data_IF_451728184452
#
_entry.id   IF_451728184452
#
_cell.length_a   1.000
_cell.length_b   1.000
_cell.length_c   1.000
_cell.angle_alpha   90.00
_cell.angle_beta   90.00
_cell.angle_gamma   90.00
#
_symmetry.space_group_name_H-M   'P 1'
#
loop_
_entity.id
_entity.type
_entity.pdbx_description
1 polymer ?
#
# COMPACT_ATOMS: atom_id res chain seq x y z
N UNK A 1 -26.61 -24.47 26.78
CA UNK A 1 -25.21 -23.98 25.92
C UNK A 1 -25.06 -23.47 24.76
N UNK A 2 -24.86 -21.98 24.96
CA UNK A 2 -24.33 -21.46 23.89
C UNK A 2 -23.38 -21.89 22.91
N UNK A 3 -23.41 -22.31 21.63
CA UNK A 3 -22.09 -22.12 20.90
C UNK A 3 -21.63 -21.51 20.58
N UNK A 4 -20.88 -20.66 20.88
CA UNK A 4 -20.18 -19.40 20.21
C UNK A 4 -19.62 -19.51 19.25
N UNK A 5 -19.94 -18.96 18.05
CA UNK A 5 -20.07 -18.96 16.72
C UNK A 5 -18.52 -18.49 16.37
N UNK A 6 -17.96 -19.66 16.14
CA UNK A 6 -16.26 -19.72 15.45
C UNK A 6 -16.12 -18.33 14.47
N UNK A 7 -16.85 -17.41 14.38
CA UNK A 7 -16.70 -16.29 12.89
C UNK A 7 -16.00 -14.85 14.34
N UNK A 8 -15.88 -15.39 15.43
CA UNK A 8 -16.54 -14.21 16.51
C UNK A 8 -14.90 -14.13 16.82
N UNK A 9 -14.04 -14.64 16.19
CA UNK A 9 -12.39 -14.51 16.56
C UNK A 9 -11.75 -13.34 16.89
N UNK A 10 -11.21 -12.56 17.97
CA UNK A 10 -10.43 -11.61 17.97
C UNK A 10 -9.56 -11.57 16.76
N UNK A 11 -9.71 -10.60 15.82
CA UNK A 11 -8.71 -10.17 14.80
C UNK A 11 -7.59 -9.39 15.37
N UNK A 12 -6.29 -10.36 15.65
CA UNK A 12 -4.93 -9.18 15.93
C UNK A 12 -4.07 -9.07 14.24
N UNK A 13 -4.41 -7.72 13.76
CA UNK A 13 -3.79 -7.58 12.37
C UNK A 13 -2.40 -6.82 12.94
N UNK A 14 -1.41 -7.18 12.08
CA UNK A 14 0.06 -6.53 11.51
C UNK A 14 0.21 -5.83 10.09
N UNK A 15 0.05 -4.38 10.76
CA UNK A 15 0.81 -3.76 8.94
C UNK A 15 2.12 -3.61 9.54
N UNK A 16 3.04 -4.41 8.45
CA UNK A 16 4.13 -3.71 8.30
C UNK A 16 4.77 -2.52 7.24
N UNK A 17 4.85 -1.89 8.31
CA UNK A 17 5.51 -0.31 7.67
C UNK A 17 4.02 0.88 7.94
N UNK A 18 4.34 2.28 7.78
CA UNK A 18 3.86 3.16 7.47
C UNK A 18 3.81 4.12 6.88
N UNK A 19 4.30 3.78 5.85
CA UNK A 19 4.67 4.81 4.72
C UNK A 19 3.58 5.27 3.89
N UNK A 20 3.61 5.80 2.90
CA UNK A 20 2.47 6.21 1.95
C UNK A 20 1.17 5.07 1.52
N UNK A 21 1.68 3.50 1.47
CA UNK A 21 0.88 2.87 1.48
C UNK A 21 0.20 2.57 2.78
N UNK A 22 0.87 1.78 3.85
CA UNK A 22 0.07 1.67 5.36
C UNK A 22 -0.11 2.61 5.81
N UNK A 23 0.07 4.09 5.98
CA UNK A 23 -0.50 5.09 6.66
C UNK A 23 -2.06 4.69 6.49
N UNK A 24 -2.16 5.06 5.02
CA UNK A 24 -4.28 4.93 4.77
C UNK A 24 -4.82 3.29 5.25
N UNK A 25 -4.19 2.65 5.06
CA UNK A 25 -4.41 1.37 5.33
C UNK A 25 -4.46 0.93 6.58
N UNK A 26 -3.97 1.86 8.10
CA UNK A 26 -4.08 1.95 9.04
C UNK A 26 -5.00 2.34 9.44
N UNK A 27 -4.96 3.73 8.86
CA UNK A 27 -6.12 4.48 9.42
C UNK A 27 -7.91 3.85 8.94
N UNK A 28 -7.54 3.13 7.90
CA UNK A 28 -9.10 2.78 6.94
C UNK A 28 -8.88 1.01 8.05
N UNK A 29 -8.06 0.53 8.35
CA UNK A 29 -8.34 -1.07 9.12
C UNK A 29 -8.93 -0.80 10.89
N UNK A 30 -8.39 0.57 11.19
CA UNK A 30 -8.68 1.38 12.62
C UNK A 30 -10.05 1.75 12.91
N UNK A 31 -10.32 2.50 11.57
CA UNK A 31 -11.82 2.66 11.55
C UNK A 31 -12.61 1.40 11.65
N UNK A 32 -12.44 0.76 10.63
CA UNK A 32 -13.56 -0.41 10.25
C UNK A 32 -13.55 -1.48 11.56
N UNK A 33 -12.58 -1.75 12.32
CA UNK A 33 -11.94 -2.28 13.43
C UNK A 33 -12.94 -1.91 14.97
N UNK A 34 -13.80 -0.81 14.77
CA UNK A 34 -14.53 0.02 15.77
C UNK A 34 -15.68 -1.24 15.24
N UNK A 35 -15.80 -1.63 14.52
CA UNK A 35 -17.66 -2.42 13.93
C UNK A 35 -17.53 -3.67 14.23
N UNK A 36 -16.47 -3.98 14.67
CA UNK A 36 -15.73 -6.06 14.64
C UNK A 36 -15.13 -5.85 16.02
N UNK A 37 -15.77 -6.29 17.03
CA UNK A 37 -15.49 -6.49 18.36
C UNK A 37 -14.42 -7.06 18.27
N UNK A 38 -13.42 -7.34 19.49
CA UNK A 38 -12.05 -7.86 19.81
C UNK A 38 -11.26 -7.59 18.48
N UNK A 39 -11.51 -7.21 17.20
CA UNK A 39 -9.79 -6.58 16.74
C UNK A 39 -9.09 -6.09 17.25
N UNK A 40 -7.82 -5.98 16.99
CA UNK A 40 -6.44 -5.08 17.70
C UNK A 40 -5.90 -5.04 16.10
N UNK A 41 -5.43 -3.64 16.19
CA UNK A 41 -4.14 -3.17 15.11
C UNK A 41 -3.03 -3.28 15.53
N UNK A 42 -2.08 -3.48 14.95
CA UNK A 42 -0.82 -3.07 15.03
C UNK A 42 0.19 -3.04 14.26
N UNK A 43 1.49 -1.77 14.30
CA UNK A 43 1.80 -1.67 13.20
C UNK A 43 2.95 -1.87 13.22
N UNK A 44 4.65 -2.83 12.90
CA UNK A 44 5.67 -2.59 12.98
C UNK A 44 6.69 -2.05 12.07
N UNK A 45 7.53 -1.23 13.33
CA UNK A 45 8.39 -0.02 13.04
C UNK A 45 9.24 -0.07 13.29
N UNK A 46 10.76 0.37 12.64
CA UNK A 46 11.83 0.34 13.05
C UNK A 46 11.76 1.60 14.32
N UNK A 47 12.91 1.38 14.84
CA UNK A 47 13.19 2.36 16.78
C UNK A 47 13.18 3.79 15.59
N UNK A 48 14.35 3.60 14.58
CA UNK A 48 14.54 4.95 14.05
C UNK A 48 13.35 5.82 13.48
N UNK A 49 12.62 4.90 13.20
CA UNK A 49 11.35 5.79 12.43
C UNK A 49 10.59 6.54 13.54
N UNK A 50 10.17 5.48 14.88
CA UNK A 50 9.82 5.98 15.77
C UNK A 50 10.09 6.71 16.89
N UNK A 51 11.24 6.72 16.86
CA UNK A 51 12.19 8.36 17.51
C UNK A 51 12.74 9.00 17.27
N UNK A 52 12.22 9.50 15.34
CA UNK A 52 12.75 10.31 14.52
C UNK A 52 12.26 11.70 14.99
N UNK A 53 12.98 13.17 14.77
CA UNK A 53 12.79 14.24 15.50
C UNK A 53 12.47 14.71 13.88
N UNK A 54 12.09 13.87 12.79
CA UNK A 54 11.56 14.76 11.78
C UNK A 54 10.06 15.17 11.80
N UNK A 55 9.26 16.13 11.56
CA UNK A 55 8.13 17.00 12.17
C UNK A 55 7.21 15.85 11.25
N UNK A 56 7.49 15.26 10.01
CA UNK A 56 6.69 14.45 9.12
C UNK A 56 6.02 13.31 9.79
N UNK A 57 7.30 12.53 10.10
CA UNK A 57 7.49 11.23 10.92
C UNK A 57 6.53 11.61 12.57
N UNK A 58 7.28 12.41 13.12
CA UNK A 58 6.44 12.47 14.46
C UNK A 58 4.68 12.76 14.17
N UNK A 59 4.42 13.69 13.40
CA UNK A 59 2.83 13.81 12.75
C UNK A 59 2.40 12.09 12.46
N UNK A 60 3.05 11.27 11.42
CA UNK A 60 2.49 10.29 11.33
C UNK A 60 2.44 9.32 12.94
N UNK A 61 3.55 9.02 13.47
CA UNK A 61 3.55 8.23 15.04
C UNK A 61 2.36 8.88 16.05
N UNK A 62 2.32 10.48 15.93
CA UNK A 62 1.49 10.62 16.94
C UNK A 62 -0.76 10.68 16.00
N UNK A 63 -0.51 10.23 15.09
CA UNK A 63 -1.62 9.81 14.13
C UNK A 63 -2.08 8.11 14.51
N UNK A 64 -1.26 7.56 14.28
CA UNK A 64 -0.96 5.90 14.71
C UNK A 64 -1.45 5.82 16.06
N UNK A 65 -0.70 6.26 17.01
CA UNK A 65 -1.39 6.31 18.73
C UNK A 65 -2.60 6.92 18.86
N UNK A 66 -2.82 8.18 17.89
CA UNK A 66 -4.51 8.62 18.30
C UNK A 66 -5.36 7.74 17.80
N UNK A 67 -4.76 6.55 16.93
CA UNK A 67 -6.36 6.05 16.19
C UNK A 67 -5.95 4.30 16.87
N UNK A 68 -5.24 4.23 18.16
CA UNK A 68 -5.45 3.42 19.12
C UNK A 68 -4.33 1.85 18.78
N UNK A 69 -3.57 2.13 17.59
CA UNK A 69 -2.76 1.24 16.73
C UNK A 69 -2.08 1.02 18.05
N UNK A 70 -1.09 -0.33 18.38
CA UNK A 70 0.34 -0.84 18.93
C UNK A 70 1.08 -0.49 17.77
N UNK A 71 2.40 -0.02 18.47
CA UNK A 71 3.48 0.11 17.77
C UNK A 71 4.13 -0.80 18.23
N UNK A 72 5.24 -1.81 17.51
CA UNK A 72 5.65 -2.94 17.58
C UNK A 72 7.33 -2.68 17.33
N UNK A 73 8.07 -2.45 17.86
CA UNK A 73 9.43 -2.14 16.97
C UNK A 73 9.92 -3.55 16.47
N UNK A 74 10.81 -3.31 14.72
CA UNK A 74 10.95 -4.46 14.62
C UNK A 74 11.95 -3.47 12.72
N UNK A 75 12.35 -4.57 12.45
CA UNK A 75 13.37 -3.93 11.21
C UNK A 75 13.22 -5.26 10.06
N UNK A 76 12.51 -4.77 9.30
CA UNK A 76 12.10 -5.74 7.86
C UNK A 76 13.03 -6.45 7.05
N UNK A 77 14.13 -5.32 7.17
CA UNK A 77 15.46 -5.47 5.97
C UNK A 77 16.60 -6.42 7.31
N UNK A 78 16.86 -5.63 8.38
CA UNK A 78 17.90 -6.44 9.36
C UNK A 78 17.15 -7.63 9.91
N UNK A 79 16.42 -7.40 10.00
CA UNK A 79 15.77 -9.22 11.17
C UNK A 79 15.62 -10.40 9.84
N UNK A 80 16.01 -11.71 10.80
CA UNK A 80 16.27 -12.64 10.15
C UNK A 80 14.69 -12.93 9.64
N UNK A 81 14.26 -14.31 8.97
CA UNK A 81 13.43 -14.83 8.43
C UNK A 81 12.85 -15.51 9.93
N UNK A 82 13.32 -16.02 10.75
CA UNK A 82 12.88 -16.84 11.77
C UNK A 82 12.62 -15.57 13.25
N UNK A 83 13.19 -14.38 13.58
CA UNK A 83 12.80 -13.52 14.10
C UNK A 83 11.77 -12.59 13.44
N UNK A 84 11.20 -12.60 12.08
CA UNK A 84 9.98 -12.10 12.03
C UNK A 84 8.77 -13.58 12.06
N UNK A 85 9.23 -14.20 11.87
CA UNK A 85 8.35 -15.44 12.07
C UNK A 85 7.77 -15.50 13.78
N UNK A 86 8.75 -15.37 14.41
CA UNK A 86 8.07 -15.21 15.66
C UNK A 86 7.29 -14.27 16.24
N UNK A 87 7.28 -12.50 15.79
CA UNK A 87 6.92 -11.52 15.41
C UNK A 87 5.34 -11.86 14.87
N UNK A 88 5.29 -12.87 14.07
CA UNK A 88 4.07 -12.64 13.28
C UNK A 88 3.31 -13.65 13.71
N UNK A 89 4.14 -14.96 14.27
CA UNK A 89 3.14 -15.90 15.16
C UNK A 89 2.24 -15.44 15.86
N UNK A 90 2.59 -14.02 16.71
CA UNK A 90 1.31 -13.63 17.68
C UNK A 90 0.02 -13.37 16.68
N UNK A 91 -0.02 -12.68 15.38
CA UNK A 91 -1.20 -12.17 14.76
C UNK A 91 -2.06 -13.27 14.22
N UNK A 92 -3.31 -12.58 13.87
CA UNK A 92 -4.03 -13.73 13.09
C UNK A 92 -3.58 -13.46 11.52
N UNK A 93 -3.55 -11.92 11.55
CA UNK A 93 -3.43 -11.75 9.76
C UNK A 93 -2.24 -10.67 9.99
N UNK A 94 -1.45 -10.83 8.61
CA UNK A 94 -0.36 -10.05 8.41
C UNK A 94 -0.44 -9.30 7.20
N UNK A 95 -0.14 -8.19 7.18
CA UNK A 95 -0.56 -6.92 5.89
C UNK A 95 1.09 -6.78 5.24
N UNK A 96 1.46 -6.79 4.56
CA UNK A 96 2.32 -6.39 3.85
C UNK A 96 2.70 -4.96 2.89
N UNK A 97 3.27 -3.37 3.74
CA UNK A 97 2.35 -2.70 3.39
C UNK A 97 4.34 -1.64 2.86
N UNK A 98 5.38 -2.67 3.01
CA UNK A 98 6.50 -2.03 2.80
C UNK A 98 6.88 -2.49 1.52
N UNK A 99 7.15 -1.67 0.42
CA UNK A 99 7.60 -1.61 -0.67
C UNK A 99 8.98 -2.19 -0.94
N UNK A 100 9.09 -2.01 -2.59
CA UNK A 100 10.67 -1.97 -2.64
C UNK A 100 11.96 -1.22 -1.62
N UNK A 101 11.37 -0.28 -1.20
CA UNK A 101 12.38 0.20 -1.00
C UNK A 101 12.91 -0.03 0.63
N UNK A 102 12.58 -1.85 1.06
CA UNK A 102 12.91 -1.89 1.96
C UNK A 102 13.88 -3.01 1.15
N UNK A 103 13.67 -2.99 -0.22
CA UNK A 103 14.77 -3.98 -1.13
C UNK A 103 14.34 -4.81 -1.65
N UNK A 104 14.81 -5.26 -2.90
CA UNK A 104 14.09 -5.95 -4.01
C UNK A 104 13.77 -7.49 -3.21
N UNK A 105 14.55 -8.19 -2.23
CA UNK A 105 14.30 -9.45 -1.77
C UNK A 105 13.13 -9.52 -0.75
N UNK A 106 13.24 -7.86 0.15
CA UNK A 106 12.22 -8.06 1.34
C UNK A 106 10.86 -8.82 1.16
N UNK A 107 10.35 -8.88 -0.17
CA UNK A 107 9.16 -9.36 -0.02
C UNK A 107 8.70 -10.95 -0.25
N UNK A 108 9.91 -11.76 -0.82
CA UNK A 108 10.30 -12.44 -0.78
C UNK A 108 10.35 -13.27 0.57
N UNK A 109 11.31 -12.11 1.07
CA UNK A 109 11.64 -12.99 3.03
C UNK A 109 10.46 -12.69 3.83
N UNK A 110 9.42 -11.34 3.48
CA UNK A 110 8.59 -11.59 4.56
C UNK A 110 7.08 -12.75 3.91
N UNK A 111 7.21 -13.11 2.80
CA UNK A 111 6.29 -13.95 2.50
C UNK A 111 7.04 -15.98 3.34
N UNK A 112 8.23 -15.64 3.26
CA UNK A 112 8.60 -17.19 3.79
C UNK A 112 8.68 -16.81 5.32
N UNK A 113 8.95 -15.81 6.13
CA UNK A 113 8.37 -15.49 7.11
C UNK A 113 6.88 -15.72 7.69
N UNK A 114 6.64 -15.22 7.06
CA UNK A 114 4.83 -15.35 7.09
C UNK A 114 3.93 -17.14 6.99
N UNK A 115 4.69 -17.62 6.03
CA UNK A 115 4.51 -18.87 6.17
C UNK A 115 5.49 -20.08 7.35
N UNK A 116 6.21 -19.52 7.42
CA UNK A 116 7.03 -20.45 8.83
C UNK A 116 6.27 -19.90 10.16
N UNK A 117 6.26 -18.88 10.43
CA UNK A 117 5.08 -18.37 11.27
C UNK A 117 4.04 -19.14 12.01
N UNK A 118 3.15 -19.80 10.77
CA UNK A 118 1.96 -20.42 10.54
C UNK A 118 1.01 -19.45 10.92
N UNK A 119 0.65 -18.06 10.64
CA UNK A 119 0.01 -17.27 10.69
C UNK A 119 -1.75 -17.57 9.72
N UNK A 120 -2.56 -17.54 10.12
CA UNK A 120 -3.84 -17.94 9.87
C UNK A 120 -4.05 -17.46 7.93
N UNK A 121 -3.40 -15.58 8.12
CA UNK A 121 -3.78 -15.14 7.18
C UNK A 121 -2.96 -14.36 6.64
N UNK A 122 -2.42 -14.45 5.70
CA UNK A 122 -0.91 -12.63 4.93
C UNK A 122 -1.48 -12.14 3.37
N UNK A 123 -1.18 -11.06 3.80
CA UNK A 123 -1.52 -10.35 2.20
C UNK A 123 -0.15 -9.71 2.10
N UNK A 124 0.18 -10.67 0.93
CA UNK A 124 1.98 -9.99 0.39
C UNK A 124 1.65 -8.58 -0.01
N UNK A 125 2.80 -7.37 0.19
CA UNK A 125 3.09 -6.35 -0.70
C UNK A 125 3.09 -6.67 -2.22
N UNK A 126 1.72 -6.62 -2.65
CA UNK A 126 1.34 -7.03 -4.43
C UNK A 126 0.60 -5.74 -4.77
N UNK A 127 0.27 -4.47 -4.10
CA UNK A 127 -0.71 -3.39 -4.32
C UNK A 127 0.20 -3.06 -5.71
N UNK A 128 -0.21 -3.49 -6.89
CA UNK A 128 0.17 -3.18 -8.50
C UNK A 128 -0.61 -3.71 -9.47
N UNK A 129 0.01 -3.91 -10.68
CA UNK A 129 0.07 -4.26 -11.87
C UNK A 129 -0.58 -5.91 -11.87
N UNK A 130 -1.31 -6.44 -12.55
CA UNK A 130 -1.33 -8.00 -12.33
C UNK A 130 -0.55 -8.69 -13.08
N UNK A 131 0.69 -9.47 -12.25
CA UNK A 131 2.12 -10.03 -12.64
C UNK A 131 1.63 -10.90 -13.70
N UNK A 132 0.78 -11.80 -12.89
CA UNK A 132 0.28 -13.44 -14.12
C UNK A 132 -0.07 -12.49 -15.00
N UNK A 133 -0.47 -11.83 -15.60
CA UNK A 133 -0.51 -11.06 -16.88
C UNK A 133 0.28 -10.86 -17.86
N UNK A 134 1.38 -9.76 -17.32
CA UNK A 134 2.66 -9.48 -17.38
C UNK A 134 3.57 -10.70 -18.38
N UNK A 135 3.91 -11.55 -17.07
CA UNK A 135 4.40 -12.85 -17.25
C UNK A 135 6.12 -12.77 -16.85
N UNK A 136 7.16 -13.33 -16.76
CA UNK A 136 8.33 -13.62 -16.75
C UNK A 136 9.17 -12.93 -17.32
N UNK A 137 10.29 -12.55 -17.53
CA UNK A 137 11.23 -12.25 -18.13
C UNK A 137 11.06 -10.83 -18.81
N UNK A 138 9.98 -10.08 -17.97
CA UNK A 138 10.03 -8.53 -18.61
C UNK A 138 11.10 -7.85 -18.30
N UNK A 139 10.83 -6.23 -18.80
CA UNK A 139 11.91 -5.51 -18.49
C UNK A 139 12.71 -5.19 -17.38
N UNK A 140 11.65 -5.51 -16.56
CA UNK A 140 11.51 -4.77 -14.84
C UNK A 140 11.99 -6.32 -14.11
N UNK A 141 12.66 -6.68 -13.47
CA UNK A 141 13.16 -8.09 -12.58
C UNK A 141 12.16 -8.04 -11.22
N UNK A 142 11.72 -7.12 -10.95
CA UNK A 142 11.30 -6.57 -10.00
C UNK A 142 9.72 -7.41 -9.71
N UNK A 143 9.64 -7.63 -11.26
CA UNK A 143 8.05 -8.35 -11.13
C UNK A 143 8.16 -9.84 -11.08
N UNK A 144 9.52 -10.41 -11.67
CA UNK A 144 10.11 -11.79 -11.80
C UNK A 144 10.09 -11.70 -10.05
N UNK A 145 10.36 -11.15 -9.27
CA UNK A 145 10.43 -11.18 -7.69
C UNK A 145 9.32 -11.37 -7.45
N UNK A 146 7.97 -10.78 -7.16
CA UNK A 146 6.85 -10.70 -7.30
C UNK A 146 6.27 -12.28 -7.96
N UNK A 147 6.36 -12.61 -8.72
CA UNK A 147 5.76 -13.84 -9.50
C UNK A 147 5.95 -14.94 -8.57
N UNK A 148 7.65 -15.05 -8.14
CA UNK A 148 8.28 -15.72 -7.51
C UNK A 148 7.27 -15.89 -5.68
N UNK A 149 7.35 -14.66 -5.08
CA UNK A 149 6.02 -14.34 -3.90
C UNK A 149 4.54 -15.35 -3.95
N UNK A 150 4.04 -14.88 -5.49
CA UNK A 150 3.01 -15.99 -5.74
C UNK A 150 2.83 -17.57 -5.61
N UNK A 151 3.58 -17.80 -6.68
CA UNK A 151 4.09 -18.71 -7.10
C UNK A 151 4.07 -19.45 -5.28
N UNK A 152 5.26 -19.07 -4.29
CA UNK A 152 5.28 -19.46 -3.49
C UNK A 152 3.93 -19.56 -2.33
N UNK A 153 3.10 -18.99 -2.05
CA UNK A 153 1.72 -18.48 -1.71
C UNK A 153 1.16 -19.56 -2.08
N UNK A 154 0.92 -20.17 -3.55
CA UNK A 154 0.12 -21.01 -4.42
C UNK A 154 0.83 -22.28 -3.60
N UNK A 155 1.91 -22.74 -3.31
CA UNK A 155 2.36 -24.04 -3.45
C UNK A 155 2.32 -24.68 -2.06
N UNK A 156 1.26 -23.81 -1.40
CA UNK A 156 1.25 -24.61 0.18
C UNK A 156 -0.69 -23.64 0.60
N UNK A 157 -0.71 -24.25 1.45
CA UNK A 157 -2.54 -24.10 2.04
C UNK A 157 -2.74 -24.30 3.32
N UNK A 158 -1.49 -24.18 4.74
CA UNK A 158 -0.83 -23.51 5.69
C UNK A 158 -2.33 -22.15 6.06
N UNK A 159 -1.66 -21.06 5.46
CA UNK A 159 -1.50 -19.78 5.41
C UNK A 159 -2.61 -19.51 4.27
N UNK A 160 -3.86 -18.98 4.31
CA UNK A 160 -4.59 -18.29 3.52
C UNK A 160 -3.69 -16.91 2.92
N UNK A 161 -3.68 -17.06 1.76
CA UNK A 161 -3.32 -15.34 1.10
C UNK A 161 -4.26 -14.97 0.54
N UNK A 162 -4.41 -13.22 0.44
CA UNK A 162 -4.81 -12.27 -0.41
C UNK A 162 -3.87 -11.70 -1.16
N UNK A 163 -3.80 -11.47 -2.48
CA UNK A 163 -3.27 -10.66 -3.33
C UNK A 163 -4.12 -9.11 -3.69
N UNK A 164 -3.64 -7.95 -3.21
CA UNK A 164 -4.67 -7.05 -3.90
C UNK A 164 -3.80 -6.42 -5.14
N UNK A 165 -4.52 -6.55 -5.55
CA UNK A 165 -3.61 -5.65 -7.41
C UNK A 165 -4.99 -4.34 -7.54
N UNK A 166 -3.84 -3.46 -7.85
CA UNK A 166 -4.81 -1.74 -7.79
C UNK A 166 -4.30 -1.28 -8.86
N UNK A 167 -3.53 -1.73 -9.70
CA UNK A 167 -3.07 -1.22 -11.10
C UNK A 167 -1.70 -0.35 -10.18
N UNK A 168 -2.01 1.09 -10.76
CA UNK A 168 -0.49 2.24 -10.62
C UNK A 168 -1.20 2.75 -9.48
N UNK A 169 -0.21 3.48 -8.45
CA UNK A 169 -0.63 3.84 -7.64
C UNK A 169 -0.86 5.76 -8.19
N UNK A 170 -1.69 6.18 -7.92
CA UNK A 170 -1.97 7.67 -8.30
C UNK A 170 -0.79 8.95 -8.74
N UNK A 171 -0.06 8.41 -7.29
CA UNK A 171 1.25 8.93 -7.03
C UNK A 171 1.88 8.90 -8.31
N UNK A 172 2.36 7.73 -8.51
CA UNK A 172 3.55 7.97 -9.37
C UNK A 172 3.52 8.60 -10.75
N UNK A 173 2.21 8.92 -11.23
CA UNK A 173 2.04 9.94 -12.40
C UNK A 173 2.70 10.96 -12.14
N UNK A 174 3.37 11.49 -11.06
CA UNK A 174 3.82 12.66 -10.69
C UNK A 174 5.06 12.39 -10.34
N UNK A 175 5.40 11.22 -10.02
CA UNK A 175 6.96 10.85 -9.88
C UNK A 175 8.17 11.08 -10.64
N UNK A 176 9.12 12.02 -10.84
CA UNK A 176 9.55 12.61 -11.54
C UNK A 176 10.60 11.26 -12.11
N UNK A 177 10.78 9.99 -11.82
CA UNK A 177 11.81 8.64 -12.08
C UNK A 177 10.68 8.01 -13.05
N UNK A 178 9.39 8.22 -12.93
CA UNK A 178 8.56 7.75 -13.86
C UNK A 178 8.33 8.23 -15.17
N UNK A 179 8.37 9.93 -15.00
CA UNK A 179 8.36 10.73 -16.15
C UNK A 179 6.97 10.79 -17.11
N UNK A 180 6.08 10.33 -16.24
CA UNK A 180 4.75 10.53 -16.95
C UNK A 180 4.36 12.01 -17.18
N UNK A 181 4.15 12.49 -16.14
CA UNK A 181 3.41 14.10 -16.10
C UNK A 181 4.98 14.94 -15.64
N UNK A 182 5.13 15.91 -16.14
CA UNK A 182 5.97 16.89 -16.17
C UNK A 182 5.78 18.23 -16.12
N UNK A 183 5.38 18.56 -14.66
CA UNK A 183 5.17 19.79 -14.57
C UNK A 183 5.68 20.93 -14.72
N UNK A 184 6.95 20.47 -15.15
CA UNK A 184 7.98 21.94 -15.75
C UNK A 184 7.86 22.04 -17.03
N UNK A 185 7.40 21.28 -17.61
CA UNK A 185 7.49 20.89 -19.13
C UNK A 185 5.89 21.05 -19.76
N UNK A 186 5.27 21.22 -18.83
CA UNK A 186 3.79 21.24 -18.88
C UNK A 186 3.45 20.29 -20.16
N UNK A 187 3.84 18.79 -19.93
CA UNK A 187 3.73 17.53 -20.69
C UNK A 187 3.63 16.28 -20.07
N UNK A 188 2.83 15.52 -20.54
CA UNK A 188 2.24 14.03 -20.31
C UNK A 188 2.96 13.36 -21.32
N UNK A 189 3.81 12.10 -20.78
CA UNK A 189 4.62 11.35 -21.52
C UNK A 189 3.94 10.01 -21.76
N UNK A 190 2.92 9.03 -22.56
CA UNK A 190 2.49 8.25 -22.64
C UNK A 190 3.38 7.21 -22.32
N UNK A 191 3.05 6.10 -21.17
CA UNK A 191 3.76 4.68 -21.70
C UNK A 191 3.10 4.25 -22.37
N UNK A 192 3.51 4.15 -24.33
CA UNK A 192 2.63 3.50 -25.20
C UNK A 192 2.23 4.40 -26.32
N UNK A 193 0.73 4.74 -25.84
CA UNK A 193 0.20 5.75 -26.79
C UNK A 193 -0.62 6.64 -26.23
N UNK A 194 -0.93 7.60 -26.61
CA UNK A 194 -1.88 8.60 -26.07
C UNK A 194 -3.55 7.62 -25.65
N UNK A 195 -4.12 7.07 -26.63
CA UNK A 195 -4.66 5.76 -26.38
C UNK A 195 -5.02 4.46 -25.57
N UNK A 196 -3.47 4.56 -24.69
CA UNK A 196 -3.40 3.60 -23.92
C UNK A 196 -3.63 3.89 -22.62
N UNK A 197 -4.28 2.87 -22.19
CA UNK A 197 -5.08 3.06 -20.88
C UNK A 197 -4.56 2.55 -19.75
N UNK A 198 -4.45 3.05 -18.39
CA UNK A 198 -4.42 3.27 -17.44
C UNK A 198 -4.84 2.97 -16.00
N UNK A 199 -4.86 2.01 -15.31
CA UNK A 199 -5.79 2.08 -13.88
C UNK A 199 -4.41 2.59 -12.94
N UNK A 200 -5.27 3.27 -11.96
CA UNK A 200 -4.68 4.45 -10.92
C UNK A 200 -5.96 4.18 -10.20
N UNK A 201 -5.06 4.05 -9.00
CA UNK A 201 -5.98 3.76 -7.51
C UNK A 201 -5.00 4.89 -6.79
N UNK A 202 -5.43 5.84 -5.89
CA UNK A 202 -5.22 6.41 -4.49
C UNK A 202 -5.07 5.33 -3.61
N UNK A 203 -3.90 5.67 -2.60
CA UNK A 203 -3.26 5.32 -1.56
C UNK A 203 -4.10 5.33 -0.53
N UNK A 204 -4.97 6.38 -0.42
CA UNK A 204 -6.23 6.05 0.32
C UNK A 204 -7.31 5.22 0.24
N UNK A 205 -7.85 5.28 -1.25
CA UNK A 205 -8.27 3.95 -1.77
C UNK A 205 -7.96 2.78 -1.95
N UNK A 206 -6.98 2.71 -2.02
CA UNK A 206 -6.41 1.50 -1.74
C UNK A 206 -6.28 0.60 -0.30
N UNK A 207 -6.19 1.88 0.69
CA UNK A 207 -6.12 1.37 2.43
C UNK A 207 -7.75 1.36 2.43
N UNK A 208 -8.57 1.87 1.92
CA UNK A 208 -10.23 2.10 2.15
C UNK A 208 -10.64 0.78 1.88
N UNK A 209 -10.34 0.07 0.73
CA UNK A 209 -10.90 -0.96 0.13
C UNK A 209 -10.01 -2.09 0.63
N UNK A 210 -8.64 -2.17 0.85
CA UNK A 210 -8.08 -3.15 1.50
C UNK A 210 -8.44 -3.42 2.90
N UNK A 211 -9.22 -2.45 3.65
CA UNK A 211 -9.98 -2.84 4.94
C UNK A 211 -11.14 -3.58 4.52
N UNK A 212 -11.90 -3.14 4.11
CA UNK A 212 -12.91 -3.90 3.69
C UNK A 212 -12.63 -5.21 2.71
N UNK A 213 -11.85 -5.87 2.31
CA UNK A 213 -11.41 -7.05 1.94
C UNK A 213 -10.78 -7.69 3.34
N UNK A 214 -10.31 -6.98 4.52
CA UNK A 214 -9.93 -7.34 5.43
C UNK A 214 -10.95 -8.36 6.63
N UNK A 215 -11.98 -7.26 6.41
CA UNK A 215 -13.04 -7.72 6.92
C UNK A 215 -13.87 -8.15 6.17
N UNK A 216 -14.02 -8.59 4.97
CA UNK A 216 -15.14 -8.90 4.11
C UNK A 216 -15.61 -10.44 4.94
N UNK A 217 -17.52 -10.57 4.68
CA UNK A 217 -17.61 -11.68 4.89
C UNK A 217 -19.03 -12.24 4.06
N UNK A 218 -18.57 -13.27 2.99
CA UNK A 218 -17.67 -14.03 3.59
C UNK A 218 -16.06 -14.08 3.17
N UNK A 219 -15.16 -14.89 4.06
CA UNK A 219 -13.83 -14.17 4.20
C UNK A 219 -13.29 -14.57 2.47
N UNK A 220 -12.89 -13.46 2.21
CA UNK A 220 -11.93 -14.13 0.71
C UNK A 220 -10.25 -14.46 1.23
N UNK A 221 -10.24 -15.41 0.50
CA UNK A 221 -9.16 -16.50 0.77
C UNK A 221 -8.55 -17.11 -0.54
N UNK A 222 -7.10 -17.08 -0.53
CA UNK A 222 -6.16 -17.59 -1.79
C UNK A 222 -6.93 -17.00 -3.02
N UNK A 223 -7.07 -15.66 -2.84
CA UNK A 223 -7.66 -15.34 -4.66
C UNK A 223 -6.80 -13.76 -4.13
N UNK A 224 -7.07 -13.44 -5.70
CA UNK A 224 -6.29 -11.74 -6.17
C UNK A 224 -7.71 -11.07 -6.15
N UNK A 225 -7.60 -10.31 -5.17
CA UNK A 225 -8.60 -9.08 -5.29
C UNK A 225 -8.28 -7.89 -6.35
N UNK A 226 -8.79 -7.82 -7.66
CA UNK A 226 -8.57 -6.37 -8.55
C UNK A 226 -9.29 -5.20 -7.71
N UNK A 227 -8.59 -4.31 -7.73
CA UNK A 227 -9.07 -3.15 -6.92
C UNK A 227 -8.96 -1.74 -8.13
N UNK A 228 -9.67 -0.99 -8.41
CA UNK A 228 -9.62 0.07 -8.98
C UNK A 228 -10.45 1.59 -8.58
N UNK A 229 -9.31 2.69 -9.08
CA UNK A 229 -10.10 4.07 -8.56
C UNK A 229 -10.33 4.45 -9.47
N UNK A 230 -9.87 4.74 -10.73
CA UNK A 230 -9.92 5.07 -12.38
C UNK A 230 -9.25 4.44 -13.50
N UNK A 231 -9.50 3.97 -14.25
CA UNK A 231 -9.38 3.40 -15.69
C UNK A 231 -9.29 4.47 -16.46
N UNK A 232 -8.10 5.26 -17.28
CA UNK A 232 -7.99 6.33 -18.12
C UNK A 232 -7.57 6.03 -19.34
N UNK A 233 -6.77 7.04 -20.30
CA UNK A 233 -6.14 6.81 -21.00
C UNK A 233 -5.19 8.12 -21.21
N UNK A 234 -3.59 7.89 -21.44
CA UNK A 234 -3.09 9.02 -21.11
C UNK A 234 -3.26 10.29 -21.67
N UNK A 235 -4.28 10.04 -22.62
CA UNK A 235 -5.16 11.31 -23.32
C UNK A 235 -5.48 11.44 -22.79
N UNK A 236 -6.68 11.48 -21.91
CA UNK A 236 -7.38 12.05 -20.90
C UNK A 236 -6.77 12.92 -19.73
N UNK A 237 -5.70 11.52 -19.06
CA UNK A 237 -4.97 12.60 -18.49
C UNK A 237 -4.19 13.63 -18.67
N UNK A 238 -3.93 14.01 -20.12
CA UNK A 238 -3.69 14.84 -21.28
C UNK A 238 -4.50 16.61 -21.18
N UNK A 239 -5.69 16.02 -21.31
CA UNK A 239 -7.16 16.63 -21.61
C UNK A 239 -7.94 16.99 -20.20
N UNK A 240 -7.19 16.32 -19.22
CA UNK A 240 -8.01 16.64 -18.04
C UNK A 240 -7.43 17.92 -17.52
N UNK A 241 -8.56 19.22 -17.23
CA UNK A 241 -8.44 20.86 -17.27
C UNK A 241 -7.54 20.78 -15.82
N UNK A 242 -6.73 21.83 -15.88
CA UNK A 242 -5.93 22.31 -14.37
C UNK A 242 -6.43 22.12 -13.47
N UNK A 243 -8.15 22.51 -13.23
CA UNK A 243 -8.77 21.96 -11.69
C UNK A 243 -8.52 20.81 -11.16
N UNK A 244 -8.71 19.56 -12.55
CA UNK A 244 -8.43 18.49 -11.97
C UNK A 244 -7.30 17.87 -11.59
N UNK A 245 -6.63 18.05 -12.56
CA UNK A 245 -5.13 17.99 -11.74
C UNK A 245 -4.52 18.41 -10.51
N UNK A 246 -5.38 20.00 -10.90
CA UNK A 246 -4.58 21.10 -9.61
C UNK A 246 -5.35 20.16 -8.38
N UNK A 247 -6.92 19.26 -8.20
CA UNK A 247 -7.32 18.94 -6.86
C UNK A 247 -6.93 17.65 -6.67
N UNK A 248 -5.85 16.81 -7.83
CA UNK A 248 -5.41 15.77 -7.32
C UNK A 248 -3.91 16.09 -6.52
N UNK A 249 -3.34 16.72 -7.17
CA UNK A 249 -1.58 17.44 -6.84
C UNK A 249 -1.95 18.24 -5.59
N UNK A 250 -3.30 18.78 -4.93
CA UNK A 250 -3.74 19.29 -3.97
C UNK A 250 -3.57 18.46 -2.90
N UNK A 251 -4.83 17.36 -3.10
CA UNK A 251 -4.76 16.17 -2.22
C UNK A 251 -3.19 14.76 -2.07
N UNK A 252 -2.22 15.44 -2.98
CA UNK A 252 -1.41 14.55 -2.69
C UNK A 252 -0.15 15.57 -2.17
N UNK A 253 -0.08 16.63 -2.33
CA UNK A 253 0.50 17.84 -1.95
C UNK A 253 0.52 17.73 -0.13
N UNK A 254 -0.50 17.09 0.23
CA UNK A 254 -1.10 17.67 1.48
C UNK A 254 -0.80 16.45 2.32
N UNK A 255 0.01 15.15 1.72
CA UNK A 255 0.58 14.00 2.31
C UNK A 255 1.90 14.30 2.05
N UNK A 256 2.63 14.59 1.03
CA UNK A 256 3.93 15.15 0.94
C UNK A 256 4.74 16.16 1.49
N UNK A 257 6.13 15.36 2.52
CA UNK A 257 6.75 16.34 3.40
C UNK A 257 6.68 17.39 2.97
N UNK A 258 7.02 18.57 3.98
CA UNK A 258 6.70 20.02 3.86
C UNK A 258 7.64 20.65 2.93
N UNK A 259 8.91 19.87 3.07
CA UNK A 259 10.00 20.40 1.94
C UNK A 259 10.13 20.17 0.48
N UNK A 260 9.21 19.19 0.43
CA UNK A 260 8.75 19.20 -0.98
C UNK A 260 7.78 19.72 -1.52
N UNK A 261 6.50 20.13 -0.66
CA UNK A 261 6.28 20.98 -0.72
C UNK A 261 6.00 22.47 -1.24
N UNK A 262 6.94 22.61 -0.49
CA UNK A 262 8.17 24.65 -0.74
C UNK A 262 8.80 24.38 -1.77
N UNK A 263 9.47 23.19 -2.58
CA UNK A 263 9.93 22.62 -3.79
C UNK A 263 9.15 23.24 -5.34
N UNK A 264 8.07 23.17 -4.70
CA UNK A 264 6.68 22.93 -5.92
C UNK A 264 6.76 24.41 -6.57
N UNK A 265 7.57 25.36 -7.06
CA UNK A 265 7.44 26.28 -7.70
C UNK A 265 6.37 26.40 -8.60
N UNK A 266 5.34 26.51 -8.88
CA UNK A 266 4.17 27.06 -9.22
C UNK A 266 4.78 27.88 -10.63
N UNK A 267 4.38 27.34 -11.73
CA UNK A 267 4.55 27.92 -12.70
C UNK A 267 3.16 28.92 -13.22
N UNK A 268 3.31 30.45 -13.25
CA UNK A 268 1.97 30.76 -13.76
C UNK A 268 1.63 30.70 -14.82
N UNK A 269 1.25 29.05 -15.14
CA UNK A 269 0.40 28.96 -16.57
C UNK A 269 -0.67 29.47 -16.37
N UNK A 270 -1.71 29.60 -17.68
CA UNK A 270 -3.10 30.31 -17.45
C UNK A 270 -3.89 29.30 -17.28
N UNK A 271 -3.75 28.27 -16.69
CA UNK A 271 -4.13 26.75 -15.89
C UNK A 271 -4.61 26.86 -14.39
N UNK A 272 -3.47 27.82 -14.14
CA UNK A 272 -3.62 28.60 -12.09
C UNK A 272 -4.07 29.82 -11.77
N UNK A 273 -4.61 30.06 -13.25
CA UNK A 273 -5.26 31.72 -12.62
C UNK A 273 -6.28 31.36 -11.83
N UNK A 274 -6.55 30.42 -11.95
CA UNK A 274 -8.56 29.93 -11.16
C UNK A 274 -7.93 29.89 -9.66
N UNK A 275 -6.74 29.48 -9.14
CA UNK A 275 -6.53 29.52 -7.85
C UNK A 275 -5.95 30.70 -7.04
N UNK A 276 -6.87 32.10 -6.69
CA UNK A 276 -6.63 32.87 -5.42
C UNK A 276 -7.27 32.53 -4.09
#
# INVERSE_FOLDING_TARGET
MNQLDPSATSRSILVLGAGELGLPVLRNLARRAKSVAGSKISVLLRASAVESSEPAKQRDISEIRSLGIEIVLGDLVKSSIDELAVVFARYDTVIGCAGYAAGINTPMKLARAALQSGIPRYFPWQFGVDFDVIGRGGPQDIFDAQLDVRELLRSQNQTEWVIISTGMFMSYLFEPEFGVVDLHNDAVHALGSLDTAVTLTTPDDIGALTAEVVFAQPRIRNEIVYLAGDTVTYGEVADKDSYTVAAALARHARSLPHELYRSLTWDRGSEMAGHK
#
